data_IF_910160089186
#
_entry.id   IF_910160089186
#
_cell.length_a   1.000
_cell.length_b   1.000
_cell.length_c   1.000
_cell.angle_alpha   90.00
_cell.angle_beta   90.00
_cell.angle_gamma   90.00
#
_symmetry.space_group_name_H-M   'P 1'
#
loop_
_entity.id
_entity.type
_entity.pdbx_description
1 polymer ?
#
# COMPACT_ATOMS: atom_id res chain seq x y z
N UNK A 1 -10.89 19.12 -15.56
CA UNK A 1 -10.69 18.28 -14.18
C UNK A 1 -9.22 18.48 -13.54
N UNK A 2 -9.29 19.12 -12.22
CA UNK A 2 -8.09 20.17 -11.57
C UNK A 2 -7.47 19.06 -10.38
N UNK A 3 -6.38 19.28 -10.99
CA UNK A 3 -5.11 19.13 -9.53
C UNK A 3 -5.78 18.66 -8.30
N UNK A 4 -5.80 17.54 -7.77
CA UNK A 4 -6.24 16.90 -6.03
C UNK A 4 -5.06 16.48 -5.26
N UNK A 5 -3.93 16.72 -6.16
CA UNK A 5 -2.58 15.91 -5.68
C UNK A 5 -1.18 17.05 -5.05
N UNK A 6 -1.85 18.13 -4.61
CA UNK A 6 -1.27 19.01 -3.92
C UNK A 6 -1.18 18.53 -2.35
N UNK A 7 -0.13 17.78 -1.85
CA UNK A 7 0.46 17.77 -0.30
C UNK A 7 0.39 18.94 -0.62
N UNK A 8 -0.11 19.38 1.09
CA UNK A 8 0.22 20.20 1.73
C UNK A 8 1.05 20.12 2.92
N UNK A 9 2.47 20.75 2.19
CA UNK A 9 3.40 20.60 3.67
C UNK A 9 3.40 21.85 4.38
N UNK A 10 2.99 21.30 5.17
CA UNK A 10 2.97 22.55 6.44
C UNK A 10 4.16 22.18 7.52
N UNK A 11 5.45 23.35 6.84
CA UNK A 11 6.63 22.90 7.56
C UNK A 11 7.89 23.44 7.05
N UNK A 12 7.66 24.96 7.88
CA UNK A 12 9.04 25.67 8.02
C UNK A 12 9.89 25.43 7.05
N UNK A 13 10.36 26.09 5.97
CA UNK A 13 11.42 27.21 5.36
C UNK A 13 12.87 26.17 6.33
N UNK A 14 13.00 25.12 6.01
CA UNK A 14 14.81 24.91 6.79
C UNK A 14 14.95 24.29 5.77
N UNK A 15 15.75 24.99 4.79
CA UNK A 15 17.27 24.72 3.87
C UNK A 15 17.64 23.63 4.25
N UNK A 16 17.87 22.21 3.69
CA UNK A 16 18.74 21.05 4.14
C UNK A 16 19.39 20.61 3.29
N UNK A 17 20.04 21.46 3.03
CA UNK A 17 21.30 20.64 2.57
C UNK A 17 22.23 20.32 4.43
N UNK A 18 22.91 19.11 4.50
CA UNK A 18 23.49 18.70 5.26
C UNK A 18 24.88 17.74 5.03
N UNK A 19 25.78 17.57 6.01
CA UNK A 19 27.21 17.31 5.05
C UNK A 19 27.57 16.46 6.58
N UNK A 20 27.36 14.89 6.01
CA UNK A 20 27.90 13.85 7.06
C UNK A 20 28.96 13.40 6.53
N UNK A 21 29.88 12.90 7.60
CA UNK A 21 31.32 11.87 7.33
C UNK A 21 31.33 11.41 8.43
N UNK A 22 31.95 9.83 8.52
CA UNK A 22 32.14 9.10 9.25
C UNK A 22 33.50 9.34 9.86
N UNK A 23 33.47 9.41 11.41
CA UNK A 23 35.06 9.54 11.97
C UNK A 23 34.97 8.62 13.00
N UNK A 24 36.23 8.12 13.43
CA UNK A 24 35.98 6.91 14.41
C UNK A 24 35.01 6.37 14.60
N UNK A 25 34.64 5.44 13.39
CA UNK A 25 33.67 4.71 13.70
C UNK A 25 31.73 5.01 13.71
N UNK A 26 31.73 6.87 13.96
CA UNK A 26 30.39 6.90 14.25
C UNK A 26 30.53 8.33 12.86
N UNK A 27 28.96 8.61 12.26
CA UNK A 27 28.51 9.46 12.19
C UNK A 27 28.61 11.16 12.79
N UNK A 28 29.09 11.96 11.78
CA UNK A 28 29.13 13.32 12.37
C UNK A 28 28.50 14.55 11.33
N UNK A 29 27.80 15.27 11.56
CA UNK A 29 27.53 16.07 10.65
C UNK A 29 28.89 17.35 10.66
N UNK A 30 28.95 17.57 9.63
CA UNK A 30 30.30 19.18 9.12
C UNK A 30 29.70 19.68 8.46
N UNK A 31 29.88 21.26 8.45
CA UNK A 31 29.66 22.44 8.30
C UNK A 31 30.35 22.71 6.71
N UNK A 32 31.66 22.11 6.31
CA UNK A 32 31.97 22.23 4.98
C UNK A 32 32.06 20.75 4.78
N UNK A 33 32.29 20.82 3.44
CA UNK A 33 32.31 19.54 2.39
C UNK A 33 33.84 19.00 2.03
N UNK A 34 34.12 17.78 2.33
CA UNK A 34 35.80 17.57 1.89
C UNK A 34 35.73 16.46 1.72
N UNK A 35 36.54 15.81 0.88
CA UNK A 35 36.59 14.64 0.33
C UNK A 35 36.22 13.34 1.34
N UNK A 36 35.17 12.54 0.68
CA UNK A 36 34.52 11.20 1.38
C UNK A 36 33.58 11.64 2.07
N UNK A 37 32.87 12.78 1.96
CA UNK A 37 31.08 13.40 2.46
C UNK A 37 30.36 12.95 1.74
N UNK A 38 28.88 12.78 2.67
CA UNK A 38 27.98 12.17 2.18
C UNK A 38 27.30 13.40 2.39
N UNK A 39 26.31 13.94 1.19
CA UNK A 39 25.72 15.47 1.01
C UNK A 39 24.35 14.79 1.17
N UNK A 40 23.43 15.06 1.79
CA UNK A 40 21.75 14.53 2.05
C UNK A 40 21.22 16.06 1.64
N UNK A 41 20.91 16.00 0.88
CA UNK A 41 19.82 16.88 -0.05
C UNK A 41 17.94 16.66 0.33
N UNK A 42 17.70 16.80 1.18
CA UNK A 42 16.04 16.98 1.63
C UNK A 42 14.82 17.79 1.10
N UNK A 43 14.22 17.84 0.56
CA UNK A 43 13.70 18.94 -0.65
C UNK A 43 14.22 20.50 -0.56
N UNK A 44 15.52 20.11 -1.44
CA UNK A 44 16.08 21.26 -1.43
C UNK A 44 15.88 22.41 -2.69
N UNK A 45 16.12 23.06 -2.17
CA UNK A 45 15.47 24.58 -3.29
C UNK A 45 16.16 24.91 -4.67
N UNK A 46 15.90 25.13 -5.23
CA UNK A 46 16.42 25.37 -7.06
C UNK A 46 17.49 26.33 -6.76
N UNK A 47 18.18 27.15 -5.33
CA UNK A 47 19.11 27.76 -5.66
C UNK A 47 20.24 26.90 -5.02
N UNK A 48 19.60 26.09 -4.33
CA UNK A 48 20.81 24.57 -3.46
C UNK A 48 21.16 23.89 -4.41
N UNK A 49 20.33 23.58 -5.26
CA UNK A 49 20.30 22.66 -6.60
C UNK A 49 21.21 23.22 -7.26
N UNK A 50 21.14 24.29 -7.95
CA UNK A 50 22.08 25.40 -8.90
C UNK A 50 23.40 25.83 -7.97
N UNK A 51 23.11 25.36 -7.16
CA UNK A 51 24.90 25.21 -6.11
C UNK A 51 25.86 24.17 -6.03
N UNK A 52 24.86 23.26 -5.90
CA UNK A 52 25.15 21.73 -6.28
C UNK A 52 25.83 21.07 -7.11
N UNK A 53 24.79 21.81 -8.12
CA UNK A 53 25.11 21.25 -9.91
C UNK A 53 26.59 22.29 -10.18
N UNK A 54 26.62 23.53 -9.94
CA UNK A 54 27.71 24.20 -9.92
C UNK A 54 29.07 23.48 -9.66
N UNK A 55 29.11 23.13 -7.88
CA UNK A 55 30.55 22.84 -7.74
C UNK A 55 30.85 21.37 -7.83
N UNK A 56 29.74 20.13 -7.79
CA UNK A 56 30.39 18.84 -8.47
C UNK A 56 30.31 18.76 -9.92
N UNK A 57 29.76 20.02 -11.03
CA UNK A 57 29.78 19.45 -12.61
C UNK A 57 28.88 18.39 -12.55
N UNK A 58 27.51 18.39 -11.98
CA UNK A 58 26.45 17.85 -12.16
C UNK A 58 25.37 18.27 -13.04
N UNK A 59 24.29 17.59 -13.74
CA UNK A 59 23.58 18.35 -14.51
C UNK A 59 22.22 18.26 -13.38
N UNK A 60 21.76 20.02 -13.95
CA UNK A 60 20.64 20.16 -12.87
C UNK A 60 19.54 19.20 -13.17
N UNK A 61 19.11 18.85 -14.00
CA UNK A 61 17.58 18.08 -14.41
C UNK A 61 18.28 16.50 -13.34
N UNK A 62 19.27 15.70 -13.45
CA UNK A 62 19.74 15.02 -12.55
C UNK A 62 19.48 15.20 -11.32
N UNK A 63 19.53 16.78 -10.89
CA UNK A 63 19.31 16.79 -9.22
C UNK A 63 18.19 16.80 -9.49
N UNK A 64 17.48 17.18 -10.40
CA UNK A 64 15.63 17.17 -9.87
C UNK A 64 15.03 16.33 -10.31
N UNK A 65 15.45 15.36 -10.89
CA UNK A 65 14.05 14.08 -11.31
C UNK A 65 14.18 13.48 -9.94
N UNK A 66 14.83 13.56 -9.24
CA UNK A 66 14.19 12.49 -8.01
C UNK A 66 13.63 13.30 -6.63
N UNK A 67 13.27 14.39 -7.82
CA UNK A 67 12.20 15.16 -6.96
C UNK A 67 10.47 15.09 -7.67
N UNK A 68 10.62 14.97 -8.85
CA UNK A 68 9.50 13.85 -9.35
C UNK A 68 8.97 13.09 -8.59
N UNK A 69 7.81 12.72 -7.97
CA UNK A 69 7.04 11.58 -7.60
C UNK A 69 6.92 10.22 -8.45
N UNK A 70 6.65 10.82 -9.75
CA UNK A 70 6.68 10.24 -10.76
C UNK A 70 7.93 9.10 -11.43
N UNK A 71 9.13 9.73 -11.16
CA UNK A 71 10.23 9.09 -11.48
C UNK A 71 10.31 7.97 -11.97
N UNK A 72 11.39 7.14 -12.30
CA UNK A 72 11.38 5.69 -12.55
C UNK A 72 12.36 5.41 -12.12
N UNK A 73 12.86 4.30 -11.30
CA UNK A 73 14.77 3.83 -11.00
C UNK A 73 15.06 3.64 -12.03
N UNK A 74 16.12 3.98 -12.24
CA UNK A 74 17.23 3.83 -13.71
C UNK A 74 18.78 4.40 -13.01
N UNK A 75 19.64 3.50 -14.00
CA UNK A 75 21.32 4.53 -13.84
C UNK A 75 21.77 5.22 -14.69
N UNK A 76 21.81 6.15 -14.69
CA UNK A 76 22.85 7.13 -15.92
C UNK A 76 23.84 7.35 -15.33
N UNK A 77 25.25 7.12 -16.52
CA UNK A 77 26.51 7.15 -16.35
C UNK A 77 26.93 8.15 -17.11
N UNK A 78 27.26 9.33 -16.77
CA UNK A 78 27.72 10.64 -17.22
C UNK A 78 29.35 10.65 -17.01
N UNK A 79 30.25 11.57 -17.44
CA UNK A 79 30.93 11.91 -17.27
C UNK A 79 31.80 12.83 -16.02
N UNK A 80 31.75 12.02 -14.83
CA UNK A 80 32.57 12.93 -13.78
C UNK A 80 31.77 11.86 -13.15
N UNK A 81 30.57 11.71 -12.97
CA UNK A 81 29.25 11.08 -11.79
C UNK A 81 28.65 9.78 -12.53
N UNK A 82 28.03 8.76 -11.58
CA UNK A 82 26.83 8.13 -11.92
C UNK A 82 25.52 8.52 -10.78
N UNK A 83 24.44 8.51 -11.68
CA UNK A 83 23.26 8.93 -10.80
C UNK A 83 22.39 7.33 -11.02
N UNK A 84 22.18 7.29 -9.79
CA UNK A 84 21.14 6.18 -9.09
C UNK A 84 19.63 6.44 -8.80
N UNK A 85 18.90 6.45 -9.28
CA UNK A 85 17.31 6.79 -8.86
C UNK A 85 17.40 5.42 -8.57
N UNK A 86 16.12 5.40 -7.83
CA UNK A 86 15.75 4.47 -6.67
C UNK A 86 14.47 4.63 -6.00
N UNK A 87 13.50 3.81 -5.78
CA UNK A 87 12.21 3.61 -5.30
C UNK A 87 12.51 3.43 -3.92
N UNK A 88 11.97 4.23 -2.59
CA UNK A 88 12.64 3.67 -1.34
C UNK A 88 11.08 3.70 -0.76
N UNK A 89 10.59 2.91 0.24
CA UNK A 89 9.10 3.06 0.73
C UNK A 89 9.05 3.88 1.91
N UNK A 90 7.63 4.75 1.87
CA UNK A 90 7.56 5.43 3.16
C UNK A 90 5.94 5.55 3.79
N UNK A 91 6.01 6.21 4.72
CA UNK A 91 4.54 6.06 5.32
C UNK A 91 3.89 7.49 4.90
N UNK A 92 2.82 7.59 4.90
CA UNK A 92 1.95 9.05 5.16
C UNK A 92 0.69 8.99 6.35
N UNK A 93 0.89 9.85 7.23
CA UNK A 93 -0.63 9.64 8.33
C UNK A 93 -1.31 10.75 7.64
N UNK A 94 -2.32 9.79 7.17
CA UNK A 94 -4.05 10.31 6.85
C UNK A 94 -4.97 10.46 7.64
N UNK A 95 -5.42 11.32 8.49
CA UNK A 95 -6.57 11.04 9.33
C UNK A 95 -6.98 9.66 10.32
N UNK A 96 -5.39 9.97 10.84
CA UNK A 96 -4.84 9.08 12.12
C UNK A 96 -4.79 7.38 11.33
N UNK A 97 -4.51 7.35 10.21
CA UNK A 97 -4.18 6.38 9.55
C UNK A 97 -2.92 6.47 9.00
N UNK A 98 -2.39 5.45 8.94
CA UNK A 98 -0.72 5.07 7.90
C UNK A 98 -1.18 4.22 6.57
N UNK A 99 -0.45 4.99 5.62
CA UNK A 99 -0.62 4.55 4.19
C UNK A 99 0.59 4.10 3.79
N UNK A 100 0.87 3.20 2.87
CA UNK A 100 2.10 3.15 2.79
C UNK A 100 2.60 3.58 1.35
N UNK A 101 3.49 3.83 1.43
CA UNK A 101 3.24 4.77 -0.66
C UNK A 101 5.49 4.13 -0.81
N UNK A 102 5.96 4.66 -1.89
CA UNK A 102 7.24 4.67 -2.52
C UNK A 102 7.52 5.95 -3.13
N UNK A 103 8.52 6.69 -2.87
CA UNK A 103 9.18 7.85 -3.25
C UNK A 103 10.52 7.74 -4.11
N UNK A 104 11.20 8.23 -5.12
CA UNK A 104 12.02 8.28 -5.66
C UNK A 104 13.68 9.26 -4.74
N UNK A 105 14.13 8.15 -4.38
CA UNK A 105 15.70 9.06 -4.00
C UNK A 105 16.60 8.35 -5.10
N UNK A 106 17.42 9.96 -5.24
CA UNK A 106 18.57 10.23 -6.02
C UNK A 106 19.80 10.01 -5.51
N UNK A 107 20.98 8.75 -5.91
CA UNK A 107 22.05 8.52 -4.95
C UNK A 107 23.30 8.72 -6.32
N UNK A 108 23.86 10.08 -6.39
CA UNK A 108 25.04 10.90 -7.10
C UNK A 108 26.12 10.03 -6.78
N UNK A 109 26.63 9.36 -7.30
CA UNK A 109 28.28 8.93 -6.97
C UNK A 109 29.15 9.69 -7.91
N UNK A 110 30.13 10.87 -7.20
CA UNK A 110 31.04 11.22 -7.56
C UNK A 110 32.32 10.58 -7.15
N UNK A 111 33.71 11.47 -8.18
CA UNK A 111 34.83 10.92 -7.74
C UNK A 111 35.39 11.82 -6.32
N UNK A 112 34.70 12.23 -5.28
CA UNK A 112 35.25 12.91 -3.96
C UNK A 112 33.88 12.89 -2.91
N UNK A 113 32.81 12.69 -3.47
CA UNK A 113 31.52 12.50 -2.41
C UNK A 113 30.10 11.85 -2.92
N UNK A 114 29.46 11.29 -2.09
CA UNK A 114 28.36 10.84 -2.60
C UNK A 114 26.94 11.98 -2.44
N UNK A 115 26.34 11.90 -2.60
CA UNK A 115 25.25 13.24 -2.85
C UNK A 115 23.66 12.17 -3.10
N UNK A 116 22.32 12.33 -1.80
CA UNK A 116 21.60 11.84 -1.90
C UNK A 116 20.47 12.94 -2.14
N UNK A 117 19.76 12.82 -2.91
CA UNK A 117 18.38 13.99 -2.93
C UNK A 117 16.78 12.93 -3.02
N UNK A 118 16.12 13.30 -2.53
CA UNK A 118 14.82 12.99 -1.91
C UNK A 118 13.97 13.83 -1.53
N UNK A 119 12.67 13.73 -2.39
CA UNK A 119 11.26 14.74 -1.34
C UNK A 119 11.42 14.85 -0.33
N UNK A 120 11.64 13.85 0.41
CA UNK A 120 11.32 13.76 2.24
C UNK A 120 12.25 12.82 3.27
N UNK A 121 12.05 13.44 4.09
CA UNK A 121 13.37 12.01 4.87
C UNK A 121 13.06 10.54 5.09
N UNK A 122 13.48 10.22 4.32
CA UNK A 122 13.21 8.56 4.37
C UNK A 122 13.87 7.89 5.64
N UNK A 123 13.51 6.55 6.17
CA UNK A 123 13.83 5.93 7.14
C UNK A 123 14.58 5.28 6.70
N UNK A 124 15.15 5.12 5.43
CA UNK A 124 16.31 4.50 4.78
C UNK A 124 17.88 5.12 4.84
N UNK A 125 17.42 6.70 4.89
CA UNK A 125 18.96 7.85 5.26
C UNK A 125 18.72 7.67 6.73
N UNK A 126 17.49 7.83 7.21
CA UNK A 126 17.35 8.73 8.68
C UNK A 126 18.27 7.17 9.77
N UNK A 127 18.23 5.96 9.03
CA UNK A 127 19.13 4.96 10.13
C UNK A 127 20.67 5.28 9.88
N UNK A 128 21.07 6.23 8.70
CA UNK A 128 22.55 6.19 8.33
C UNK A 128 23.25 7.28 9.44
N UNK A 129 21.99 8.50 8.96
CA UNK A 129 22.02 9.45 9.71
C UNK A 129 22.34 9.61 11.53
N UNK A 130 21.13 8.78 12.09
CA UNK A 130 21.37 8.17 13.57
C UNK A 130 22.57 7.00 13.90
N UNK A 131 23.15 6.68 12.97
CA UNK A 131 24.58 5.90 13.52
C UNK A 131 23.71 4.28 14.11
N UNK A 132 22.73 4.17 13.43
CA UNK A 132 22.02 2.71 13.45
C UNK A 132 22.74 1.52 12.85
N UNK A 133 23.01 2.50 11.30
CA UNK A 133 23.91 1.54 10.67
C UNK A 133 25.26 0.70 10.92
N UNK A 134 25.47 -0.31 11.30
CA UNK A 134 26.87 -0.54 11.92
C UNK A 134 28.67 -0.90 10.62
N UNK A 135 29.17 -1.03 10.74
CA UNK A 135 30.54 -0.83 10.22
C UNK A 135 30.11 0.02 8.57
N UNK A 136 29.60 1.43 8.66
CA UNK A 136 30.04 1.89 7.63
C UNK A 136 30.48 3.37 7.60
N UNK A 137 30.96 3.89 6.44
CA UNK A 137 31.70 4.48 5.92
C UNK A 137 31.40 5.60 5.07
N UNK A 138 31.37 7.12 5.07
CA UNK A 138 31.45 7.90 4.14
C UNK A 138 32.28 7.69 3.06
N UNK A 139 33.23 6.99 3.02
CA UNK A 139 34.56 7.74 2.00
C UNK A 139 34.51 6.19 1.02
N UNK A 140 33.68 4.97 1.94
CA UNK A 140 33.93 3.81 1.08
C UNK A 140 32.46 3.91 0.22
N UNK A 141 32.41 4.82 -0.74
CA UNK A 141 31.47 5.02 -1.55
C UNK A 141 30.58 3.77 -2.28
N UNK A 142 31.29 3.46 -2.94
CA UNK A 142 30.44 1.77 -3.45
C UNK A 142 29.82 1.03 -2.49
N UNK A 143 30.62 0.33 -1.37
CA UNK A 143 30.05 0.05 -0.45
C UNK A 143 28.97 0.49 0.36
N UNK A 144 29.08 2.27 0.71
CA UNK A 144 27.91 2.82 1.29
C UNK A 144 26.82 2.95 0.29
N UNK A 145 26.80 3.37 -0.68
CA UNK A 145 25.30 3.16 -1.98
C UNK A 145 24.84 1.64 -1.89
N UNK A 146 25.83 0.45 -1.45
CA UNK A 146 25.12 -0.71 -1.81
C UNK A 146 24.61 -1.08 -0.26
N UNK A 147 24.80 -0.68 0.47
CA UNK A 147 24.21 -0.43 2.51
C UNK A 147 22.94 0.07 2.23
N UNK A 148 22.76 1.11 1.52
CA UNK A 148 21.46 2.15 1.01
C UNK A 148 20.67 1.05 0.66
N UNK A 149 20.73 0.67 -0.67
CA UNK A 149 20.05 -0.40 -1.15
C UNK A 149 19.73 -1.90 -0.34
N UNK A 150 20.72 -2.26 0.17
CA UNK A 150 20.29 -3.47 1.37
C UNK A 150 19.55 -2.90 2.59
N UNK A 151 19.58 -1.75 3.32
CA UNK A 151 18.59 -1.21 3.68
C UNK A 151 17.35 -0.96 3.63
N UNK A 152 17.30 -0.14 1.95
CA UNK A 152 16.00 -0.17 0.98
C UNK A 152 15.30 -1.46 1.31
N UNK A 153 15.72 -2.54 0.68
CA UNK A 153 14.62 -3.93 0.51
C UNK A 153 15.08 -4.62 1.79
N UNK A 154 15.46 -3.83 2.68
CA UNK A 154 15.18 -4.74 4.02
C UNK A 154 14.06 -4.01 5.02
N UNK A 155 13.70 -2.77 4.40
CA UNK A 155 12.92 -1.74 4.82
C UNK A 155 11.87 -2.00 3.98
N UNK A 156 11.53 -2.42 2.92
CA UNK A 156 10.39 -2.81 2.51
C UNK A 156 10.04 -4.13 2.78
N UNK A 157 11.27 -5.10 3.34
CA UNK A 157 10.30 -6.46 3.86
C UNK A 157 9.66 -6.12 5.74
N UNK A 158 9.65 -5.07 5.78
CA UNK A 158 9.92 -4.73 7.18
C UNK A 158 8.02 -4.36 6.94
N UNK A 159 8.23 -3.23 6.12
CA UNK A 159 6.54 -2.69 5.87
C UNK A 159 5.67 -3.79 5.27
N UNK A 160 6.07 -4.60 4.93
CA UNK A 160 5.17 -5.83 3.82
C UNK A 160 4.55 -6.69 5.17
N UNK A 161 5.63 -6.84 5.95
CA UNK A 161 5.45 -7.55 7.30
C UNK A 161 3.69 -6.70 8.16
N UNK A 162 4.18 -5.44 7.91
CA UNK A 162 3.01 -4.23 8.58
C UNK A 162 1.87 -4.45 8.06
N UNK A 163 2.18 -4.70 6.58
CA UNK A 163 0.74 -4.58 5.96
C UNK A 163 0.08 -5.73 6.12
N UNK A 164 0.92 -7.11 5.88
CA UNK A 164 0.50 -8.64 6.23
C UNK A 164 -0.60 -8.38 7.62
N UNK A 165 0.21 -7.94 9.02
CA UNK A 165 -0.39 -7.93 10.06
C UNK A 165 -1.70 -7.33 10.29
N UNK A 166 -1.85 -5.73 9.67
CA UNK A 166 -2.45 -4.82 9.56
C UNK A 166 -3.95 -5.99 8.81
N UNK A 167 -3.40 -6.36 7.57
CA UNK A 167 -4.58 -7.12 6.81
C UNK A 167 -5.67 -8.23 7.78
N UNK A 168 -4.75 -9.03 8.15
CA UNK A 168 -5.14 -10.08 9.09
C UNK A 168 -6.07 -9.30 10.17
N UNK A 169 -5.67 -8.03 10.84
CA UNK A 169 -6.73 -7.58 12.00
C UNK A 169 -7.67 -7.02 11.24
N UNK A 170 -7.83 -6.56 10.26
CA UNK A 170 -9.04 -5.97 9.39
C UNK A 170 -9.49 -7.12 9.02
N UNK A 171 -9.35 -8.55 8.35
CA UNK A 171 -10.22 -9.16 8.02
C UNK A 171 -10.49 -9.85 9.88
N UNK A 172 -10.04 -9.62 10.73
CA UNK A 172 -10.98 -10.63 11.50
C UNK A 172 -12.11 -9.49 12.30
N UNK A 173 -12.03 -8.16 11.77
CA UNK A 173 -12.95 -7.22 11.97
C UNK A 173 -14.09 -7.41 11.23
N UNK A 174 -13.98 -7.78 9.91
CA UNK A 174 -14.93 -7.76 8.76
C UNK A 174 -15.68 -9.39 8.94
N UNK A 175 -15.05 -10.17 9.97
CA UNK A 175 -16.25 -11.70 9.89
C UNK A 175 -17.24 -10.94 11.17
N UNK A 176 -17.10 -10.01 11.62
CA UNK A 176 -17.80 -9.45 13.10
C UNK A 176 -18.62 -8.21 12.69
N UNK A 177 -18.33 -7.85 11.37
CA UNK A 177 -18.95 -5.99 11.20
C UNK A 177 -19.07 -6.15 9.77
N UNK A 178 -20.30 -6.16 9.20
CA UNK A 178 -20.60 -5.68 7.94
C UNK A 178 -20.80 -4.44 7.27
N UNK A 179 -19.66 -3.46 7.92
CA UNK A 179 -19.36 -2.02 7.78
C UNK A 179 -18.65 -2.23 6.04
N UNK A 180 -18.78 -1.52 5.42
CA UNK A 180 -17.72 -1.42 3.84
C UNK A 180 -16.83 -0.32 4.44
N UNK A 181 -16.15 -0.03 5.60
CA UNK A 181 -15.35 0.78 6.25
C UNK A 181 -13.68 -0.50 6.15
N UNK A 182 -14.02 -1.59 6.38
CA UNK A 182 -13.10 -2.37 6.64
C UNK A 182 -12.67 -3.21 5.13
N UNK A 183 -13.42 -3.32 4.29
CA UNK A 183 -13.10 -3.79 2.73
C UNK A 183 -12.25 -2.24 1.77
N UNK A 184 -12.66 -1.36 2.25
CA UNK A 184 -11.82 0.06 1.81
C UNK A 184 -10.95 -0.06 2.35
N UNK A 185 -10.49 -0.52 3.99
CA UNK A 185 -9.19 -0.35 4.32
C UNK A 185 -8.29 -1.28 3.72
N UNK A 186 -8.73 -2.83 3.50
CA UNK A 186 -8.27 -3.81 2.64
C UNK A 186 -8.03 -3.46 1.33
N UNK A 187 -8.33 -2.63 0.37
CA UNK A 187 -8.04 -1.91 -0.25
C UNK A 187 -7.10 -1.27 -0.73
N UNK A 188 -7.15 -0.37 0.66
CA UNK A 188 -5.74 0.94 0.58
C UNK A 188 -4.95 -0.06 0.92
N UNK A 189 -4.27 -0.75 1.27
CA UNK A 189 -3.42 -1.78 1.99
C UNK A 189 -2.93 -2.75 0.43
N UNK A 190 -3.71 -3.34 -0.02
CA UNK A 190 -3.75 -3.75 -1.49
C UNK A 190 -2.64 -2.66 -2.59
N UNK A 191 -3.36 -1.23 -2.51
CA UNK A 191 -2.97 -0.51 -3.77
C UNK A 191 -1.44 0.09 -3.04
N UNK A 192 -1.21 -0.26 -1.96
CA UNK A 192 0.36 -0.53 -1.07
C UNK A 192 0.92 -1.66 -1.73
N UNK A 193 0.46 -2.57 -1.88
CA UNK A 193 1.22 -3.89 -1.95
C UNK A 193 1.57 -3.40 -3.57
N UNK A 194 0.55 -2.98 -4.34
CA UNK A 194 1.25 -2.57 -6.10
C UNK A 194 1.64 -1.69 -6.16
N UNK A 195 1.81 -0.92 -5.52
CA UNK A 195 3.08 0.35 -5.99
C UNK A 195 4.26 -0.26 -5.23
N UNK A 196 4.50 -1.39 -3.85
CA UNK A 196 5.36 -2.16 -3.35
C UNK A 196 6.12 -3.07 -4.44
N UNK A 197 5.48 -4.03 -5.05
CA UNK A 197 5.51 -4.75 -6.17
C UNK A 197 6.23 -4.03 -7.46
N UNK A 198 5.66 -2.86 -8.08
CA UNK A 198 6.03 -2.30 -8.71
C UNK A 198 7.32 -1.07 -8.77
N UNK A 199 7.42 -0.75 -7.68
CA UNK A 199 8.75 -0.15 -7.28
C UNK A 199 9.39 -1.26 -7.04
N UNK A 200 9.62 -2.44 -6.43
CA UNK A 200 10.76 -3.30 -6.15
C UNK A 200 11.26 -3.98 -7.69
N UNK A 201 10.67 -3.91 -8.55
CA UNK A 201 10.79 -4.81 -9.39
C UNK A 201 11.53 -3.47 -10.39
N UNK A 202 11.24 -2.31 -10.60
CA UNK A 202 12.20 -0.97 -10.76
C UNK A 202 13.56 -0.83 -10.29
N UNK A 203 13.32 -0.85 -9.32
CA UNK A 203 14.91 -1.30 -8.60
C UNK A 203 15.40 -3.13 -8.38
N UNK A 204 14.98 -3.84 -8.73
CA UNK A 204 15.34 -4.84 -9.65
C UNK A 204 16.37 -4.68 -11.03
N UNK A 205 16.37 -3.89 -11.41
CA UNK A 205 16.33 -3.49 -12.75
C UNK A 205 17.43 -2.69 -12.40
N UNK A 206 17.97 -2.03 -11.32
CA UNK A 206 18.86 -0.67 -11.31
C UNK A 206 19.66 -1.94 -10.46
N UNK A 207 19.63 -2.68 -9.84
CA UNK A 207 20.51 -3.78 -9.20
C UNK A 207 21.52 -4.83 -10.44
N UNK A 208 20.42 -5.27 -11.25
CA UNK A 208 20.93 -6.01 -12.57
C UNK A 208 21.93 -5.22 -13.36
N UNK A 209 21.25 -4.17 -13.76
CA UNK A 209 22.63 -3.17 -14.17
C UNK A 209 23.50 -2.83 -13.62
N UNK A 210 23.82 -2.37 -12.17
CA UNK A 210 24.54 -2.37 -11.13
C UNK A 210 25.70 -3.58 -11.31
N UNK A 211 24.96 -4.98 -11.69
CA UNK A 211 26.14 -6.39 -12.10
C UNK A 211 27.04 -6.12 -13.18
N UNK A 212 26.89 -4.82 -13.96
CA UNK A 212 27.29 -5.34 -15.21
C UNK A 212 28.45 -3.76 -15.28
N UNK A 213 28.58 -2.82 -13.89
CA UNK A 213 29.31 -2.03 -13.61
C UNK A 213 30.88 -2.06 -12.93
N UNK A 214 31.72 -2.54 -13.55
CA UNK A 214 33.25 -2.78 -12.71
C UNK A 214 33.72 -2.27 -11.76
N UNK A 215 33.15 -0.55 -11.38
CA UNK A 215 33.52 0.20 -10.12
C UNK A 215 33.19 -0.19 -9.28
N UNK A 216 31.75 -1.14 -9.38
CA UNK A 216 30.95 -1.50 -8.00
C UNK A 216 31.10 -2.61 -7.72
N UNK A 217 31.96 -3.35 -8.82
CA UNK A 217 32.96 -4.82 -8.14
C UNK A 217 34.48 -4.92 -7.72
N UNK A 218 35.09 -3.27 -7.95
CA UNK A 218 36.32 -3.56 -7.14
C UNK A 218 36.57 -4.09 -6.16
N UNK A 219 35.90 -4.56 -5.13
CA UNK A 219 36.29 -5.44 -4.18
C UNK A 219 35.38 -6.27 -3.88
N UNK A 220 36.02 -7.92 -3.57
CA UNK A 220 35.05 -8.70 -3.59
C UNK A 220 33.62 -8.69 -2.18
N UNK A 221 33.96 -8.05 -1.23
CA UNK A 221 33.17 -7.87 -0.23
C UNK A 221 31.66 -6.68 -0.88
N UNK A 222 32.25 -6.28 -1.64
CA UNK A 222 31.23 -5.18 -2.59
C UNK A 222 30.09 -6.20 -3.18
N UNK A 223 30.67 -7.29 -3.95
CA UNK A 223 30.29 -7.86 -5.08
C UNK A 223 29.16 -9.27 -4.25
N UNK A 224 29.79 -9.19 -3.22
CA UNK A 224 29.21 -10.09 -2.02
C UNK A 224 28.17 -9.25 -1.50
N UNK A 225 27.95 -8.29 -0.97
CA UNK A 225 26.97 -7.12 -0.86
C UNK A 225 25.97 -7.14 -1.99
N UNK A 226 26.29 -6.87 -2.83
CA UNK A 226 24.85 -6.37 -3.98
C UNK A 226 24.96 -8.01 -4.47
N UNK A 227 25.24 -9.08 -4.22
CA UNK A 227 24.44 -10.29 -4.15
C UNK A 227 23.49 -10.21 -2.77
N UNK A 228 23.77 -10.17 -1.90
CA UNK A 228 23.10 -9.75 -0.89
C UNK A 228 21.14 -8.91 -0.62
N UNK A 229 21.90 -7.86 -1.49
CA UNK A 229 21.18 -6.60 -1.85
C UNK A 229 20.07 -7.46 -3.43
N UNK A 230 20.69 -8.00 -3.77
CA UNK A 230 19.58 -8.80 -4.99
C UNK A 230 18.68 -10.24 -4.32
N UNK A 231 19.14 -10.46 -3.42
CA UNK A 231 18.44 -11.67 -3.03
C UNK A 231 17.23 -11.18 -2.14
N UNK A 232 17.68 -10.32 -1.18
CA UNK A 232 17.17 -9.47 -0.25
C UNK A 232 15.73 -8.53 -0.70
N UNK A 233 16.04 -8.17 -2.30
CA UNK A 233 15.23 -7.90 -2.97
C UNK A 233 14.28 -8.45 -3.81
N UNK A 234 14.81 -9.06 -4.32
CA UNK A 234 13.83 -10.67 -4.98
C UNK A 234 12.79 -11.07 -3.83
N UNK A 235 13.21 -11.23 -2.31
CA UNK A 235 12.51 -11.97 -1.34
C UNK A 235 11.04 -10.98 -1.15
N UNK A 236 11.86 -9.63 -1.31
CA UNK A 236 10.44 -8.43 -0.87
C UNK A 236 9.78 -8.37 -2.05
N UNK A 237 10.06 -9.01 -3.40
CA UNK A 237 9.04 -9.29 -4.41
C UNK A 237 8.47 -10.29 -4.53
N UNK A 238 8.65 -11.32 -4.40
CA UNK A 238 7.95 -12.37 -3.76
C UNK A 238 6.99 -12.34 -2.65
N UNK A 239 6.99 -11.48 -1.37
CA UNK A 239 6.18 -11.35 -0.80
C UNK A 239 5.25 -10.75 -1.34
N UNK A 240 5.72 -9.53 -1.60
CA UNK A 240 4.34 -8.38 -1.87
C UNK A 240 3.29 -8.67 -2.89
N UNK A 241 4.01 -9.90 -4.17
CA UNK A 241 3.22 -10.39 -4.71
C UNK A 241 2.19 -11.77 -3.99
N UNK A 242 2.98 -12.78 -3.10
CA UNK A 242 1.89 -13.13 -1.91
C UNK A 242 1.09 -12.98 -1.56
N UNK A 243 1.56 -11.63 -0.94
CA UNK A 243 0.61 -10.68 0.44
C UNK A 243 -1.00 -10.32 -1.04
N UNK A 244 0.04 -9.36 -1.73
CA UNK A 244 -1.36 -9.08 -2.89
C UNK A 244 -2.44 -10.11 -3.33
N UNK A 245 -1.78 -11.56 -3.34
CA UNK A 245 -2.79 -12.34 -4.15
C UNK A 245 -3.54 -12.81 -2.97
N UNK A 246 -3.23 -12.99 -2.02
CA UNK A 246 -3.97 -12.81 -0.66
C UNK A 246 -5.19 -12.67 -0.43
N UNK A 247 -4.70 -11.07 -0.52
CA UNK A 247 -5.12 -10.05 -0.08
C UNK A 247 -6.42 -9.99 -1.17
N UNK A 248 -5.99 -10.18 -2.58
CA UNK A 248 -7.42 -9.91 -3.72
C UNK A 248 -8.41 -10.91 -3.35
N UNK A 249 -7.32 -12.47 -3.07
CA UNK A 249 -8.52 -13.28 -2.69
C UNK A 249 -9.45 -13.38 -1.49
N UNK A 250 -8.74 -12.92 -0.67
CA UNK A 250 -9.84 -12.87 0.45
C UNK A 250 -11.18 -11.64 -0.02
N UNK A 251 -10.76 -10.54 -0.23
CA UNK A 251 -11.84 -9.23 -0.75
C UNK A 251 -12.62 -10.31 -1.97
N UNK A 252 -12.42 -11.20 -2.58
CA UNK A 252 -13.59 -11.58 -3.47
C UNK A 252 -13.73 -12.51 -3.10
N UNK A 253 -13.70 -13.50 -2.04
CA UNK A 253 -14.59 -14.39 -1.10
C UNK A 253 -15.37 -13.58 -0.36
N UNK A 254 -14.93 -12.01 0.25
CA UNK A 254 -16.13 -11.38 1.36
C UNK A 254 -17.27 -10.95 0.07
N UNK A 255 -16.67 -10.42 -1.13
CA UNK A 255 -17.64 -10.29 -1.57
C UNK A 255 -18.63 -11.43 -2.26
N UNK A 256 -18.28 -12.72 -2.17
CA UNK A 256 -19.16 -13.72 -2.70
C UNK A 256 -20.11 -13.98 -1.20
N UNK A 257 -19.16 -14.04 -0.11
CA UNK A 257 -20.26 -14.11 1.07
C UNK A 257 -21.27 -12.92 1.35
N UNK A 258 -20.98 -11.82 1.03
CA UNK A 258 -21.70 -10.61 0.87
C UNK A 258 -23.24 -10.86 0.12
N UNK A 259 -22.88 -11.33 -1.29
CA UNK A 259 -23.90 -11.90 -1.78
C UNK A 259 -24.64 -12.46 -1.64
N UNK A 260 -23.83 -13.60 -1.16
CA UNK A 260 -24.85 -15.03 -0.27
C UNK A 260 -25.86 -14.18 0.31
N UNK A 261 -25.37 -13.48 1.14
CA UNK A 261 -25.98 -12.87 2.38
C UNK A 261 -27.30 -12.51 1.94
N UNK A 262 -27.00 -11.35 1.07
CA UNK A 262 -28.12 -10.84 0.18
C UNK A 262 -28.81 -11.83 -0.51
N UNK A 263 -28.76 -12.63 -0.93
CA UNK A 263 -29.59 -13.81 -1.55
C UNK A 263 -30.68 -14.23 0.15
N UNK A 264 -30.22 -14.87 0.94
CA UNK A 264 -30.86 -14.84 1.84
C UNK A 264 -31.53 -14.02 2.22
N UNK A 265 -31.41 -13.04 2.67
CA UNK A 265 -32.05 -11.80 3.27
C UNK A 265 -33.08 -12.02 2.22
N UNK A 266 -33.27 -11.34 0.87
CA UNK A 266 -33.91 -11.15 -0.50
C UNK A 266 -35.00 -12.81 -0.38
N UNK A 267 -34.32 -13.82 0.07
CA UNK A 267 -35.20 -15.22 0.12
C UNK A 267 -36.23 -15.36 1.28
N UNK A 268 -35.79 -14.87 2.29
CA UNK A 268 -36.80 -14.35 3.36
C UNK A 268 -37.39 -13.38 3.21
N UNK A 269 -37.36 -12.32 2.63
CA UNK A 269 -38.21 -11.11 2.23
C UNK A 269 -39.35 -11.73 1.36
N UNK A 270 -39.22 -12.62 0.37
CA UNK A 270 -40.38 -13.10 -0.53
C UNK A 270 -41.30 -14.43 0.16
N UNK A 271 -40.59 -15.25 0.91
CA UNK A 271 -41.63 -15.88 1.86
C UNK A 271 -41.92 -15.14 2.53
N UNK A 272 -42.15 -14.24 3.21
CA UNK A 272 -42.57 -13.57 4.15
C UNK A 272 -43.39 -12.67 3.21
N UNK A 273 -43.68 -12.59 2.42
CA UNK A 273 -44.34 -11.99 1.11
C UNK A 273 -45.18 -12.56 0.91
N UNK A 274 -45.10 -13.84 0.37
CA UNK A 274 -45.51 -14.67 0.12
C UNK A 274 -46.94 -15.36 0.92
N UNK A 275 -46.04 -15.91 2.14
CA UNK A 275 -46.86 -16.05 3.15
C UNK A 275 -48.25 -14.95 3.85
N UNK A 276 -47.76 -13.89 3.82
CA UNK A 276 -49.02 -12.82 4.12
C UNK A 276 -49.63 -12.44 2.90
N UNK A 277 -49.41 -12.80 1.74
CA UNK A 277 -50.76 -12.53 0.77
C UNK A 277 -51.79 -13.58 0.76
N UNK A 278 -51.05 -14.71 1.89
CA UNK A 278 -52.51 -15.46 1.31
C UNK A 278 -53.79 -15.68 2.26
N UNK A 279 -53.55 -15.11 3.43
CA UNK A 279 -54.48 -14.49 4.17
C UNK A 279 -55.28 -13.01 3.48
N UNK A 280 -54.40 -12.08 3.27
CA UNK A 280 -55.27 -11.14 1.95
C UNK A 280 -55.77 -11.45 0.85
N UNK A 281 -55.27 -12.39 0.22
CA UNK A 281 -56.62 -13.47 -0.99
C UNK A 281 -57.72 -13.55 -0.63
N UNK A 282 -57.59 -14.44 0.85
CA UNK A 282 -59.11 -15.22 1.10
C UNK A 282 -59.76 -14.14 1.38
N UNK A 283 -59.11 -13.02 2.21
CA UNK A 283 -59.74 -11.92 2.38
C UNK A 283 -61.05 -11.33 1.59
N UNK A 284 -59.83 -10.80 0.46
CA UNK A 284 -60.20 -10.32 -0.77
C UNK A 284 -61.48 -10.92 -1.45
N UNK A 285 -61.28 -11.99 -1.80
CA UNK A 285 -62.26 -13.36 -2.61
C UNK A 285 -63.26 -12.90 -1.50
N UNK A 286 -63.70 -12.88 -0.06
CA UNK A 286 -64.74 -13.01 0.68
C UNK A 286 -65.36 -11.73 0.45
N UNK A 287 -64.44 -10.24 0.60
CA UNK A 287 -65.22 -9.24 0.36
C UNK A 287 -65.93 -8.89 -1.01
N UNK A 288 -65.97 -9.77 -2.09
CA UNK A 288 -66.73 -9.13 -3.01
C UNK A 288 -67.87 -9.17 -2.59
N UNK A 289 -68.95 -8.30 -3.77
CA UNK A 289 -70.25 -7.86 -4.19
C UNK A 289 -70.84 -9.04 -4.81
N UNK A 290 -70.49 -10.85 -4.69
CA UNK A 290 -71.13 -11.44 -5.20
C UNK A 290 -71.41 -12.74 -4.41
N UNK A 291 -72.10 -13.58 -4.36
CA UNK A 291 -72.67 -14.93 -3.28
C UNK A 291 -71.41 -15.59 -3.01
N UNK A 292 -71.45 -15.17 -2.09
CA UNK A 292 -69.98 -16.34 -1.69
C UNK A 292 -70.37 -17.21 -0.33
N UNK A 293 -69.75 -18.74 -0.57
CA UNK A 293 -70.18 -19.64 1.08
C UNK A 293 -70.09 -18.87 2.02
N UNK A 294 -70.79 -19.45 2.66
CA UNK A 294 -70.78 -18.91 4.35
C UNK A 294 -71.20 -17.82 4.47
N UNK A 295 -71.74 -16.58 3.83
CA UNK A 295 -71.96 -15.38 3.85
C UNK A 295 -72.70 -15.50 4.82
N UNK A 296 -74.25 -16.03 5.28
CA UNK A 296 -75.21 -15.84 5.92
C UNK A 296 -74.83 -16.45 7.17
N UNK A 297 -73.62 -16.85 7.11
CA UNK A 297 -73.61 -18.01 8.58
C UNK A 297 -73.33 -16.90 9.42
N UNK A 298 -73.63 -17.49 11.14
CA UNK A 298 -72.91 -16.38 12.08
C UNK A 298 -71.82 -16.43 12.68
N UNK A 299 -70.91 -18.13 11.90
CA UNK A 299 -69.41 -18.55 12.14
C UNK A 299 -69.03 -18.00 10.86
N UNK A 300 -69.26 -17.83 9.76
CA UNK A 300 -68.86 -17.29 8.69
C UNK A 300 -67.42 -16.96 8.55
N UNK A 301 -67.27 -15.87 9.35
CA UNK A 301 -66.21 -14.96 9.75
C UNK A 301 -64.90 -15.78 10.26
N UNK A 302 -65.83 -16.61 11.60
CA UNK A 302 -64.30 -17.10 12.50
C UNK A 302 -64.11 -18.43 11.49
N UNK A 303 -64.85 -19.45 10.94
CA UNK A 303 -64.19 -20.51 9.76
C UNK A 303 -63.17 -19.75 8.82
N UNK A 304 -63.49 -18.65 8.41
CA UNK A 304 -62.44 -17.76 7.12
C UNK A 304 -60.81 -17.78 8.12
N UNK A 305 -61.29 -17.16 9.28
CA UNK A 305 -59.90 -16.39 9.99
C UNK A 305 -59.39 -18.29 10.03
N UNK A 306 -59.41 -18.99 11.12
CA UNK A 306 -59.15 -20.68 10.82
C UNK A 306 -58.61 -21.03 9.73
N UNK A 307 -59.47 -20.48 8.07
CA UNK A 307 -58.84 -21.46 7.72
C UNK A 307 -57.66 -20.50 6.70
N UNK A 308 -58.19 -19.30 6.94
CA UNK A 308 -56.81 -18.24 6.60
C UNK A 308 -54.97 -18.40 7.23
N UNK A 309 -55.43 -18.82 8.73
CA UNK A 309 -54.35 -19.24 9.98
C UNK A 309 -54.29 -20.69 9.19
N UNK A 310 -54.56 -21.32 8.97
CA UNK A 310 -53.94 -22.57 8.26
C UNK A 310 -53.15 -22.80 7.40
N UNK A 311 -53.43 -22.27 6.21
CA UNK A 311 -53.27 -22.25 5.11
C UNK A 311 -52.15 -21.43 5.20
N UNK A 312 -51.77 -20.39 5.77
CA UNK A 312 -50.72 -19.36 6.14
C UNK A 312 -49.23 -20.44 6.57
N UNK A 313 -49.70 -20.74 7.59
CA UNK A 313 -49.03 -21.92 8.42
C UNK A 313 -48.53 -23.10 7.97
N UNK A 314 -49.48 -23.58 6.99
CA UNK A 314 -48.86 -24.54 5.87
C UNK A 314 -47.99 -24.03 4.76
N UNK A 315 -48.70 -22.98 3.94
CA UNK A 315 -47.72 -22.42 2.98
C UNK A 315 -46.26 -21.89 3.67
N UNK A 316 -46.30 -21.55 5.00
CA UNK A 316 -44.64 -21.38 5.84
C UNK A 316 -44.15 -22.15 6.08
N UNK A 317 -45.07 -23.68 5.86
CA UNK A 317 -43.98 -25.03 6.57
C UNK A 317 -43.35 -25.36 5.28
N UNK A 318 -44.63 -25.44 4.21
CA UNK A 318 -44.10 -26.06 2.97
C UNK A 318 -42.81 -25.10 2.54
N UNK A 319 -43.16 -23.79 2.48
CA UNK A 319 -41.45 -23.40 1.75
C UNK A 319 -40.08 -23.22 3.03
N UNK A 320 -40.75 -23.46 4.14
CA UNK A 320 -39.25 -23.63 5.28
C UNK A 320 -38.78 -24.68 4.43
N UNK A 321 -39.40 -26.07 4.52
CA UNK A 321 -39.01 -27.39 4.41
C UNK A 321 -37.95 -27.83 3.25
N UNK A 322 -38.54 -26.94 1.85
CA UNK A 322 -37.90 -26.83 0.91
C UNK A 322 -36.63 -26.44 0.66
N UNK A 323 -35.90 -26.07 1.72
CA UNK A 323 -34.45 -25.83 1.67
C UNK A 323 -33.93 -24.36 0.82
N UNK A 324 -35.20 -23.60 0.56
CA UNK A 324 -35.04 -22.30 0.70
C UNK A 324 -34.12 -21.29 1.80
N UNK A 325 -34.00 -21.57 2.56
CA UNK A 325 -33.33 -21.37 3.81
C UNK A 325 -31.52 -21.69 3.72
#
# INVERSE_FOLDING_TARGET
VGNLWTRHFHGKERTMIKYYRTMDHQIHEISEPMEGTWISLIHPTAAELAKIAAEYKIDIDDLRAPLDEEERSHIEVEEGYTLFIVDVPTTEERKEKEYFLTIPCGIILTEKVIITVCLEDTSVLADFKNGRVRNFWTFKRTRFILQILYRNASLYLQYLRIIDKKSDSVEKQLHISTKNQELIELLELEKSLVYFSTSLRSNELVLEKMLKIDKIKQYPEDEELLDDVIIENKQAIEMADIYSNILSGTMDAYASVISNNLNIVMKVLAIITIVMSIPTMIASFWGMNVPVPLAHSPYGFLILVVVSLILTIFGGYILGKKNMF
#
